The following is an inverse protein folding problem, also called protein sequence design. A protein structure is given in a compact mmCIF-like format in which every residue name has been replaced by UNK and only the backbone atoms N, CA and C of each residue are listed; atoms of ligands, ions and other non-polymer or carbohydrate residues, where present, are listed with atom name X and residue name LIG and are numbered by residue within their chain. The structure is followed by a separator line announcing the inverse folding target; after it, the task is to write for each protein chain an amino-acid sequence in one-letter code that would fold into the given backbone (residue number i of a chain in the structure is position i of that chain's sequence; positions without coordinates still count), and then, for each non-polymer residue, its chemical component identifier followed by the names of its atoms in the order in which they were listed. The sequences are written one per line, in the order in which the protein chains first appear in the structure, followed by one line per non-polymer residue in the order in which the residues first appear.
data_IF_758353615876
#
_entry.id   IF_758353615876
#
_cell.length_a   1.000
_cell.length_b   1.000
_cell.length_c   1.000
_cell.angle_alpha   90.00
_cell.angle_beta   90.00
_cell.angle_gamma   90.00
#
_symmetry.space_group_name_H-M   'P 1'
#
loop_
_entity.id
_entity.type
_entity.pdbx_description
1 polymer ?
#
# COMPACT_ATOMS: atom_id res chain seq x y z
N UNK A 1 -14.05 8.70 -0.73
CA UNK A 1 -12.49 8.35 -0.41
C UNK A 1 -12.87 7.25 0.84
N UNK A 2 -12.05 6.12 0.65
CA UNK A 2 -11.93 5.43 1.56
C UNK A 2 -10.48 5.12 1.86
N UNK A 3 -9.82 5.34 3.46
CA UNK A 3 -8.70 5.35 3.75
C UNK A 3 -8.36 4.20 4.50
N UNK A 4 -7.48 3.33 4.06
CA UNK A 4 -6.40 2.08 4.33
C UNK A 4 -5.46 1.98 4.85
N UNK A 5 -5.15 0.92 6.10
CA UNK A 5 -4.17 1.13 6.46
C UNK A 5 -3.24 -0.34 6.81
N UNK A 6 -2.21 -0.93 5.99
CA UNK A 6 -1.76 -1.56 5.86
C UNK A 6 -0.43 -2.37 6.93
N UNK A 7 -0.28 -2.98 7.53
CA UNK A 7 0.76 -3.74 8.34
C UNK A 7 1.53 -4.76 7.70
N UNK A 8 2.92 -4.74 7.68
CA UNK A 8 3.73 -6.00 6.84
C UNK A 8 4.40 -6.00 7.28
N UNK A 9 3.91 -7.67 7.77
CA UNK A 9 4.15 -8.65 9.22
C UNK A 9 4.36 -9.96 8.65
N UNK A 10 5.82 -10.91 8.15
CA UNK A 10 7.16 -10.29 8.87
C UNK A 10 7.94 -10.61 7.44
N UNK A 11 7.31 -10.69 6.13
CA UNK A 11 7.74 -10.84 4.75
C UNK A 11 7.76 -9.86 4.32
N UNK A 12 8.29 -9.61 2.93
CA UNK A 12 7.82 -9.10 1.84
C UNK A 12 6.51 -8.95 1.41
N UNK A 13 5.81 -7.92 1.36
CA UNK A 13 4.48 -8.02 0.77
C UNK A 13 3.91 -7.03 -0.70
N UNK A 14 4.28 -7.38 -1.82
CA UNK A 14 3.76 -6.90 -2.86
C UNK A 14 2.31 -6.78 -3.08
N UNK A 15 1.93 -5.40 -3.35
CA UNK A 15 0.60 -4.79 -2.96
C UNK A 15 0.46 -4.46 -4.48
N UNK A 16 -0.48 -4.98 -5.82
CA UNK A 16 -0.87 -4.61 -6.41
C UNK A 16 -2.74 -4.41 -6.05
N UNK A 17 -2.65 -3.06 -6.62
CA UNK A 17 -4.28 -2.41 -6.96
C UNK A 17 -5.31 -2.41 -8.01
N UNK A 18 -6.47 -2.53 -8.48
CA UNK A 18 -7.54 -2.26 -9.28
C UNK A 18 -7.46 -1.17 -9.65
N UNK A 19 -6.76 -0.31 -9.06
CA UNK A 19 -7.13 0.98 -9.85
C UNK A 19 -5.46 1.75 -9.57
N UNK A 20 -4.99 3.07 -8.97
CA UNK A 20 -4.07 3.96 -9.00
C UNK A 20 -4.78 4.26 -7.91
N UNK A 21 -3.95 4.46 -6.51
CA UNK A 21 -3.87 4.68 -5.28
C UNK A 21 -3.22 5.74 -4.85
N UNK A 22 -3.65 6.19 -3.88
CA UNK A 22 -2.75 7.61 -3.60
C UNK A 22 -2.19 7.60 -2.18
N UNK A 23 -0.87 7.51 -2.37
CA UNK A 23 -0.01 6.64 -0.85
C UNK A 23 0.09 8.30 -0.01
N UNK A 24 -0.44 7.96 1.07
CA UNK A 24 -0.75 9.50 1.64
C UNK A 24 0.98 9.30 2.54
N UNK A 25 0.92 8.31 3.43
CA UNK A 25 1.94 8.12 4.14
C UNK A 25 2.24 6.61 4.01
N UNK A 26 3.98 6.32 4.47
CA UNK A 26 4.72 5.24 4.50
C UNK A 26 5.30 5.30 5.65
N UNK A 27 5.34 4.70 6.31
CA UNK A 27 6.13 4.88 8.00
C UNK A 27 6.72 3.67 7.67
N UNK A 28 8.51 4.36 7.67
CA UNK A 28 9.69 3.16 8.05
C UNK A 28 10.47 3.09 6.43
N UNK A 29 10.84 3.70 5.51
CA UNK A 29 10.88 3.40 3.91
C UNK A 29 11.16 4.79 3.20
N UNK A 30 12.10 4.75 2.90
CA UNK A 30 12.98 5.57 1.16
C UNK A 30 12.25 5.33 -0.12
N UNK A 31 10.57 5.59 0.08
CA UNK A 31 9.60 5.52 -0.52
C UNK A 31 8.65 6.57 -1.18
N UNK A 32 8.76 7.98 -0.01
CA UNK A 32 8.34 9.22 -0.16
C UNK A 32 6.91 8.65 -0.01
N UNK A 33 5.89 9.93 0.20
CA UNK A 33 4.30 10.24 0.55
C UNK A 33 4.10 11.32 -1.02
N UNK A 34 2.80 11.11 -0.57
CA UNK A 34 2.34 12.26 -1.60
C UNK A 34 1.83 12.07 -3.44
N UNK A 35 1.88 10.47 -3.48
CA UNK A 35 1.98 9.98 -4.54
C UNK A 35 0.44 8.78 -5.36
N UNK A 36 0.54 8.66 -6.54
CA UNK A 36 -0.49 7.91 -7.11
C UNK A 36 0.58 6.65 -7.87
N UNK A 37 -0.11 5.62 -7.38
CA UNK A 37 0.68 4.46 -7.86
C UNK A 37 0.07 3.16 -8.18
N UNK A 38 -0.27 2.08 -8.79
CA UNK A 38 -1.21 1.10 -8.58
C UNK A 38 -0.39 0.18 -8.09
N UNK A 39 0.68 -0.05 -8.18
CA UNK A 39 1.16 -1.35 -7.25
C UNK A 39 2.60 -0.42 -6.43
N UNK A 40 2.86 -1.18 -5.06
CA UNK A 40 3.62 -1.23 -4.48
C UNK A 40 4.65 -2.45 -3.36
N UNK A 41 6.09 -2.63 -3.56
CA UNK A 41 6.17 -3.25 -2.34
C UNK A 41 6.35 -2.98 -1.30
N UNK A 42 5.60 -3.71 0.04
CA UNK A 42 5.72 -3.25 1.67
C UNK A 42 6.56 -4.30 2.19
N UNK A 43 8.25 -4.00 2.72
CA UNK A 43 9.16 -4.16 3.17
C UNK A 43 8.65 -5.07 5.12
N UNK A 44 9.20 -5.71 5.50
CA UNK A 44 8.89 -6.24 6.61
C UNK A 44 9.15 -4.91 8.07
N UNK A 45 8.07 -4.90 9.17
CA UNK A 45 7.76 -3.88 9.29
C UNK A 45 6.89 -2.49 8.88
N UNK A 46 7.06 -2.66 7.78
CA UNK A 46 6.26 -1.31 7.63
C UNK A 46 4.94 -0.98 7.73
N UNK A 47 4.93 0.33 7.61
CA UNK A 47 2.95 0.36 7.45
C UNK A 47 2.99 1.26 6.40
N UNK A 48 1.55 0.91 5.52
CA UNK A 48 1.38 1.71 4.30
C UNK A 48 -0.03 2.14 4.35
N UNK A 49 -0.14 4.10 5.05
CA UNK A 49 -1.25 4.45 4.05
C UNK A 49 -1.76 4.74 2.45
N UNK A 50 -2.47 4.14 2.25
CA UNK A 50 -3.55 5.36 1.02
C UNK A 50 -5.48 5.34 0.70
N UNK A 51 -5.09 6.24 0.25
CA UNK A 51 -6.88 6.79 -0.37
C UNK A 51 -7.32 5.93 -1.49
N UNK A 52 -8.26 5.58 -1.75
CA UNK A 52 -9.19 5.36 -2.98
C UNK A 52 -10.40 5.89 -3.26
N UNK A 53 -10.33 6.33 -4.43
CA UNK A 53 -12.00 6.46 -4.95
C UNK A 53 -12.93 6.01 -4.85
N UNK A 54 -12.38 4.27 -5.30
CA UNK A 54 -13.68 3.28 -4.95
C UNK A 54 -13.39 2.23 -4.05
N UNK A 55 -14.40 1.30 -3.44
CA UNK A 55 -13.91 0.28 -2.42
C UNK A 55 -13.04 -0.57 -3.30
N UNK A 56 -11.83 -1.27 -3.25
CA UNK A 56 -11.22 -1.69 -3.79
C UNK A 56 -11.20 -3.35 -3.05
N UNK A 57 -10.58 -3.85 -3.85
CA UNK A 57 -10.89 -5.73 -3.17
C UNK A 57 -9.06 -5.21 -3.81
N UNK A 58 -9.03 -5.15 -2.24
CA UNK A 58 -7.40 -5.70 -2.48
C UNK A 58 -6.97 -7.06 -2.53
N UNK A 59 -6.18 -7.21 -3.18
CA UNK A 59 -5.66 -9.11 -3.72
C UNK A 59 -3.96 -8.93 -2.48
N UNK A 60 -3.92 -10.01 -1.78
CA UNK A 60 -2.67 -10.00 -1.41
C UNK A 60 -2.11 -11.29 -2.29
N UNK A 61 -1.22 -11.49 -2.91
CA UNK A 61 -0.03 -12.34 -3.89
C UNK A 61 0.73 -12.66 -2.30
N UNK A 62 0.48 -13.75 -1.78
CA UNK A 62 2.01 -14.95 -1.08
C UNK A 62 2.30 -15.50 -1.84
N UNK A 63 3.52 -14.90 -2.58
CA UNK A 63 4.28 -15.54 -3.21
C UNK A 63 5.97 -16.07 -1.83
#
# INVERSE_FOLDING_TARGET
QVKYKILSLPKYQHLEFSEPVYIEKRKDILGGYGYWTKETILYPGESLSFITSAKNNLRKRDD
#
